data_IF_949049853007
#
_entry.id   IF_949049853007
#
_cell.length_a   1.000
_cell.length_b   1.000
_cell.length_c   1.000
_cell.angle_alpha   90.00
_cell.angle_beta   90.00
_cell.angle_gamma   90.00
#
_symmetry.space_group_name_H-M   'P 1'
#
loop_
_entity.id
_entity.type
_entity.pdbx_description
1 polymer ?
#
# COMPACT_ATOMS: atom_id res chain seq x y z
N UNK A 1 -0.64 5.58 -14.88
CA UNK A 1 -0.12 6.37 -13.59
C UNK A 1 0.13 5.23 -12.24
N UNK A 2 -0.20 4.07 -12.47
CA UNK A 2 -0.24 3.02 -11.42
C UNK A 2 1.11 2.27 -11.45
N UNK A 3 1.65 1.90 -12.98
CA UNK A 3 2.52 0.99 -13.70
C UNK A 3 3.82 1.87 -13.13
N UNK A 4 3.69 3.62 -13.63
CA UNK A 4 4.66 4.07 -12.54
C UNK A 4 5.36 4.43 -11.39
N UNK A 5 3.96 4.28 -10.58
CA UNK A 5 4.14 3.86 -8.81
C UNK A 5 4.91 2.31 -8.76
N UNK A 6 4.55 1.18 -9.46
CA UNK A 6 4.98 -0.16 -9.58
C UNK A 6 6.37 0.22 -9.99
N UNK A 7 6.94 0.95 -10.77
CA UNK A 7 8.41 1.01 -11.13
C UNK A 7 9.03 1.66 -10.18
N UNK A 8 8.43 3.08 -9.94
CA UNK A 8 9.39 3.55 -8.78
C UNK A 8 9.18 3.22 -7.43
N UNK A 9 8.57 2.55 -6.77
CA UNK A 9 8.57 1.58 -5.57
C UNK A 9 8.97 0.91 -5.79
N UNK A 10 9.22 -0.44 -7.31
CA UNK A 10 10.97 -1.12 -7.36
C UNK A 10 12.06 -0.72 -7.12
N UNK A 11 12.35 0.81 -8.24
CA UNK A 11 13.58 1.72 -8.26
C UNK A 11 13.97 1.81 -6.83
N UNK A 12 12.60 2.14 -5.87
CA UNK A 12 13.14 3.17 -4.52
C UNK A 12 13.57 1.99 -3.84
N UNK A 13 13.24 0.72 -3.55
CA UNK A 13 13.36 -0.20 -2.99
C UNK A 13 14.67 -0.51 -3.04
N UNK A 14 15.12 -1.29 -4.74
CA UNK A 14 16.72 -1.36 -5.11
C UNK A 14 18.02 -0.05 -4.80
N UNK A 15 17.10 0.93 -4.75
CA UNK A 15 18.08 1.92 -4.59
C UNK A 15 18.63 2.72 -3.19
N UNK A 16 17.31 2.55 -2.88
CA UNK A 16 17.64 2.83 -0.93
C UNK A 16 18.19 1.67 -0.12
N UNK A 17 19.34 2.14 0.08
CA UNK A 17 20.33 1.57 1.09
C UNK A 17 19.81 1.58 2.82
N UNK A 18 19.08 2.39 3.06
CA UNK A 18 18.71 3.20 4.13
C UNK A 18 17.41 2.36 4.22
N UNK A 19 16.98 1.41 5.57
CA UNK A 19 15.45 0.65 5.52
C UNK A 19 14.70 1.37 5.75
N UNK A 20 15.39 3.10 7.07
CA UNK A 20 13.55 3.93 7.41
C UNK A 20 13.23 4.59 6.26
N UNK A 21 14.56 5.13 5.75
CA UNK A 21 13.78 6.12 4.14
C UNK A 21 13.52 5.30 3.17
N UNK A 22 13.26 3.77 2.81
CA UNK A 22 13.10 3.09 1.43
C UNK A 22 11.54 2.81 2.12
N UNK A 23 11.13 2.34 3.85
CA UNK A 23 9.91 2.46 4.13
C UNK A 23 8.96 3.92 4.21
N UNK A 24 9.49 4.54 4.24
CA UNK A 24 8.85 5.81 4.29
C UNK A 24 8.52 6.11 2.67
N UNK A 25 9.47 6.26 2.12
CA UNK A 25 9.19 6.02 0.66
C UNK A 25 7.78 4.87 -0.07
N UNK A 26 8.12 3.66 0.11
CA UNK A 26 7.24 2.63 0.44
C UNK A 26 5.68 3.33 0.48
N UNK A 27 5.85 3.04 1.68
CA UNK A 27 4.24 3.86 2.46
C UNK A 27 3.72 5.36 1.78
N UNK A 28 4.20 5.88 1.55
CA UNK A 28 4.28 7.19 0.94
C UNK A 28 3.50 6.97 -0.42
N UNK A 29 4.03 6.13 -1.53
CA UNK A 29 4.23 5.85 -2.80
C UNK A 29 2.62 5.08 -2.75
N UNK A 30 2.26 4.14 -1.82
CA UNK A 30 1.48 3.43 -2.05
C UNK A 30 0.13 4.12 -1.29
N UNK A 31 0.05 5.17 -0.19
CA UNK A 31 -0.66 6.51 -0.52
C UNK A 31 -0.74 6.71 -1.00
N UNK A 32 -0.08 8.18 -2.24
CA UNK A 32 -0.50 8.80 -3.12
C UNK A 32 -1.10 7.72 -4.40
N UNK A 33 -0.65 6.58 -4.42
CA UNK A 33 -1.03 5.74 -5.23
C UNK A 33 -2.38 5.19 -5.40
N UNK A 34 -2.79 5.34 -4.19
CA UNK A 34 -4.27 4.82 -4.14
C UNK A 34 -5.48 5.91 -3.84
N UNK A 35 -4.84 7.18 -3.31
CA UNK A 35 -5.63 8.17 -3.37
C UNK A 35 -5.79 8.79 -4.61
N UNK A 36 -4.78 8.68 -5.60
CA UNK A 36 -4.75 9.17 -7.08
C UNK A 36 -5.77 8.23 -7.56
N UNK A 37 -6.26 7.02 -7.48
CA UNK A 37 -7.32 5.84 -7.78
C UNK A 37 -8.31 6.03 -7.29
N UNK A 38 -8.90 6.58 -6.44
CA UNK A 38 -9.93 6.62 -6.24
C UNK A 38 -10.06 8.44 -6.23
N UNK A 39 -9.37 9.18 -6.35
CA UNK A 39 -9.35 10.16 -6.67
C UNK A 39 -10.16 10.70 -8.45
N UNK A 40 -9.38 9.42 -9.05
CA UNK A 40 -9.78 9.01 -10.75
C UNK A 40 -11.01 8.48 -10.79
N UNK A 41 -11.45 7.29 -9.64
CA UNK A 41 -12.62 6.77 -9.59
C UNK A 41 -14.04 7.83 -9.30
N UNK A 42 -13.89 8.63 -8.59
CA UNK A 42 -14.70 9.63 -7.61
C UNK A 42 -14.91 10.44 -9.11
N UNK A 43 -14.38 11.12 -9.79
CA UNK A 43 -13.92 11.97 -10.63
C UNK A 43 -14.63 11.43 -12.04
N UNK A 44 -14.21 10.22 -11.88
CA UNK A 44 -15.21 8.85 -13.58
C UNK A 44 -16.69 9.09 -13.47
N UNK A 45 -16.83 8.66 -11.85
CA UNK A 45 -18.41 8.65 -11.51
C UNK A 45 -19.19 9.44 -11.51
N UNK A 46 -18.64 10.71 -11.52
CA UNK A 46 -19.07 11.90 -11.09
C UNK A 46 -19.52 12.53 -12.53
N UNK A 47 -18.36 12.47 -13.61
CA UNK A 47 -18.40 13.42 -14.72
C UNK A 47 -18.87 12.30 -16.24
N UNK A 48 -18.20 11.33 -16.25
CA UNK A 48 -18.49 10.25 -16.90
C UNK A 48 -19.94 9.04 -17.37
N UNK A 49 -20.65 9.15 -15.77
CA UNK A 49 -22.14 8.18 -15.75
C UNK A 49 -22.80 9.29 -15.93
N UNK A 50 -23.43 9.58 -17.28
CA UNK A 50 -24.97 10.28 -17.53
C UNK A 50 -25.87 9.46 -17.69
N UNK A 51 -26.71 9.63 -16.99
CA UNK A 51 -27.61 9.02 -16.39
C UNK A 51 -28.95 8.28 -17.24
N UNK A 52 -29.05 8.89 -18.65
CA UNK A 52 -29.94 8.42 -19.42
C UNK A 52 -30.05 6.55 -19.70
N UNK A 53 -28.97 6.07 -19.32
CA UNK A 53 -29.20 4.62 -19.53
C UNK A 53 -28.79 4.07 -18.24
N UNK A 54 -27.88 4.15 -17.41
CA UNK A 54 -27.39 3.59 -16.35
C UNK A 54 -28.48 3.30 -15.12
N UNK A 55 -28.59 2.17 -14.77
CA UNK A 55 -29.53 1.71 -13.48
C UNK A 55 -28.85 2.38 -11.97
N UNK A 56 -28.30 3.41 -11.96
CA UNK A 56 -27.69 3.73 -10.88
C UNK A 56 -26.96 5.44 -11.39
N UNK A 57 -27.03 6.33 -10.52
CA UNK A 57 -26.53 7.09 -10.73
C UNK A 57 -24.82 7.20 -10.60
N UNK A 58 -24.09 7.78 -10.91
CA UNK A 58 -22.93 8.28 -10.64
C UNK A 58 -22.30 8.07 -9.15
N UNK A 59 -23.45 9.23 -8.63
CA UNK A 59 -23.46 9.47 -6.60
C UNK A 59 -23.22 8.15 -6.11
N UNK A 60 -24.48 7.64 -6.37
CA UNK A 60 -24.97 6.33 -5.69
C UNK A 60 -23.95 5.07 -5.88
N UNK A 61 -23.29 4.99 -6.85
CA UNK A 61 -22.67 3.93 -7.44
C UNK A 61 -21.65 3.60 -6.40
N UNK A 62 -21.04 5.30 -6.35
CA UNK A 62 -19.56 5.59 -5.31
C UNK A 62 -20.02 5.65 -4.17
N UNK A 63 -21.33 6.45 -3.87
CA UNK A 63 -21.88 5.47 -2.64
C UNK A 63 -21.89 4.09 -1.91
N UNK A 64 -22.51 3.47 -2.63
CA UNK A 64 -22.49 2.02 -2.20
C UNK A 64 -21.84 1.12 -2.65
N UNK A 65 -21.10 1.11 -3.51
CA UNK A 65 -20.19 0.27 -4.75
C UNK A 65 -19.06 0.67 -3.77
N UNK A 66 -18.42 1.74 -4.17
CA UNK A 66 -17.44 2.38 -4.00
C UNK A 66 -16.58 3.00 -2.38
N UNK A 67 -17.48 3.23 -2.08
CA UNK A 67 -17.29 4.52 -0.60
C UNK A 67 -16.72 2.90 0.66
N UNK A 68 -17.62 1.76 0.72
CA UNK A 68 -16.94 1.16 1.41
C UNK A 68 -15.57 0.08 0.89
N UNK A 69 -14.81 0.37 -0.01
CA UNK A 69 -13.70 0.13 -0.35
C UNK A 69 -12.64 1.09 -0.34
N UNK A 70 -13.25 2.12 -0.51
CA UNK A 70 -12.35 3.52 -0.66
C UNK A 70 -12.23 3.98 1.27
N UNK A 71 -12.60 3.74 1.89
CA UNK A 71 -12.71 3.66 3.41
C UNK A 71 -11.55 2.50 4.02
N UNK A 72 -11.91 1.39 3.63
CA UNK A 72 -10.96 0.12 4.05
C UNK A 72 -9.66 0.94 3.51
N UNK A 73 -9.72 0.68 2.16
CA UNK A 73 -7.97 1.22 1.83
C UNK A 73 -7.70 2.50 2.10
N UNK A 74 -8.19 3.82 2.97
CA UNK A 74 -8.02 4.87 3.23
C UNK A 74 -7.14 4.24 5.18
N UNK A 75 -8.47 4.04 5.38
CA UNK A 75 -8.26 3.35 7.01
C UNK A 75 -6.81 2.17 7.29
N UNK A 76 -6.59 1.41 5.81
CA UNK A 76 -5.49 0.48 5.50
C UNK A 76 -3.99 1.44 6.18
N UNK A 77 -4.04 2.47 4.96
CA UNK A 77 -3.07 3.12 4.79
C UNK A 77 -2.84 4.34 5.77
N UNK A 78 -3.80 4.69 6.57
CA UNK A 78 -3.54 5.75 7.64
C UNK A 78 -3.11 5.00 8.84
N UNK A 79 -3.46 3.37 9.47
CA UNK A 79 -2.73 2.41 9.89
C UNK A 79 -1.19 1.99 9.51
N UNK A 80 -0.68 2.22 8.00
CA UNK A 80 0.72 2.33 7.85
C UNK A 80 1.76 3.96 7.95
N UNK A 81 0.47 4.89 7.85
CA UNK A 81 1.61 6.08 8.26
C UNK A 81 1.26 6.41 9.30
N UNK A 82 0.66 6.09 10.39
CA UNK A 82 0.77 5.86 11.70
C UNK A 82 1.78 5.03 12.26
N UNK A 83 1.96 3.97 11.70
CA UNK A 83 3.26 2.75 11.62
C UNK A 83 4.41 3.63 11.61
N UNK A 84 4.95 4.76 10.37
CA UNK A 84 5.83 5.07 10.34
C UNK A 84 6.42 5.75 12.12
N UNK A 85 6.12 6.40 12.71
CA UNK A 85 6.44 6.67 13.94
C UNK A 85 7.05 5.78 14.83
N UNK A 86 6.43 4.28 14.66
CA UNK A 86 7.03 3.38 15.36
C UNK A 86 8.22 2.63 15.14
N UNK A 87 8.87 2.23 15.57
CA UNK A 87 10.07 1.34 15.16
C UNK A 87 9.83 -0.11 15.57
N UNK A 88 10.46 -1.19 15.00
CA UNK A 88 11.01 -2.59 14.89
C UNK A 88 9.64 -3.50 14.20
N UNK A 89 9.17 -4.15 15.62
CA UNK A 89 7.87 -4.92 14.92
C UNK A 89 6.74 -4.38 14.87
N UNK A 90 6.42 -3.01 15.71
CA UNK A 90 5.15 -2.16 15.53
C UNK A 90 4.92 -2.35 14.15
N UNK A 91 6.18 -1.43 13.49
CA UNK A 91 5.68 -0.53 11.93
C UNK A 91 5.20 -2.18 10.65
N UNK A 92 6.34 -3.23 11.46
CA UNK A 92 6.16 -4.08 10.42
C UNK A 92 4.21 -4.79 10.74
N UNK A 93 3.62 -4.65 12.04
CA UNK A 93 2.18 -5.20 11.86
C UNK A 93 1.49 -3.80 11.12
N UNK A 94 1.99 -2.64 11.76
CA UNK A 94 0.82 -2.01 10.70
C UNK A 94 1.29 -1.87 9.23
N UNK A 95 2.49 -2.09 8.63
CA UNK A 95 2.33 -2.30 7.34
C UNK A 95 1.71 -3.72 7.05
N UNK A 96 1.46 -4.97 7.29
CA UNK A 96 1.05 -5.50 7.46
C UNK A 96 -0.27 -5.87 7.00
N UNK A 97 -1.16 -5.10 8.40
CA UNK A 97 -2.60 -4.70 8.21
C UNK A 97 -2.92 -3.57 7.11
N UNK A 98 -2.13 -3.05 6.98
CA UNK A 98 -2.45 -2.05 6.16
C UNK A 98 -2.31 -2.33 4.42
N UNK A 99 -1.98 -3.84 4.27
CA UNK A 99 -1.69 -4.51 2.95
C UNK A 99 -2.29 -5.32 3.16
N UNK A 100 -3.66 -5.94 4.24
CA UNK A 100 -4.58 -6.47 4.61
C UNK A 100 -5.81 -5.46 4.05
N UNK A 101 -5.94 -4.44 4.27
CA UNK A 101 -6.84 -3.24 4.45
C UNK A 101 -6.99 -3.13 3.10
N UNK A 102 -6.23 -3.06 1.85
CA UNK A 102 -5.69 -3.39 0.46
C UNK A 102 -6.53 -4.54 0.28
N UNK A 103 -6.35 -5.56 0.52
CA UNK A 103 -6.76 -6.89 -0.34
C UNK A 103 -8.08 -6.83 0.28
N UNK A 104 -9.07 -6.24 1.06
CA UNK A 104 -10.04 -6.38 1.74
C UNK A 104 -11.05 -5.47 1.01
N UNK A 105 -10.17 -4.05 0.52
CA UNK A 105 -10.86 -2.88 -0.32
C UNK A 105 -10.95 -3.74 -1.93
N UNK A 106 -9.67 -4.80 -2.15
CA UNK A 106 -9.83 -5.14 -3.38
C UNK A 106 -11.09 -6.67 -4.01
N UNK A 107 -11.38 -7.27 -2.00
CA UNK A 107 -12.58 -8.33 -2.42
C UNK A 107 -13.87 -7.26 -2.23
N UNK A 108 -13.85 -6.38 -1.70
CA UNK A 108 -15.40 -5.56 -1.95
C UNK A 108 -15.72 -4.68 -3.04
N UNK A 109 -14.43 -4.48 -4.24
CA UNK A 109 -14.65 -3.61 -5.09
C UNK A 109 -13.69 -4.42 -6.46
N UNK A 110 -14.01 -5.47 -6.70
CA UNK A 110 -12.88 -6.31 -7.99
C UNK A 110 -12.17 -5.21 -8.89
N UNK A 111 -13.25 -3.71 -9.47
CA UNK A 111 -12.81 -3.07 -10.32
C UNK A 111 -11.74 -2.39 -9.63
N UNK A 112 -11.48 -2.23 -8.77
CA UNK A 112 -10.23 -1.33 -7.64
C UNK A 112 -8.79 -2.54 -7.67
N UNK A 113 -8.99 -4.14 -8.33
CA UNK A 113 -8.45 -4.46 -8.11
C UNK A 113 -6.67 -4.28 -8.75
N UNK A 114 -6.92 -3.75 -9.76
CA UNK A 114 -5.48 -3.69 -10.63
C UNK A 114 -4.89 -2.54 -9.90
N UNK A 115 -5.07 -1.61 -9.27
CA UNK A 115 -4.71 -0.48 -8.51
C UNK A 115 -4.23 -0.69 -6.99
N UNK A 116 -5.02 -1.59 -6.56
CA UNK A 116 -4.87 -2.08 -5.00
C UNK A 116 -4.15 -2.88 -4.34
N UNK A 117 -3.74 -3.73 -5.16
CA UNK A 117 -3.40 -4.97 -5.43
C UNK A 117 -1.54 -5.05 -5.61
N UNK A 118 -1.01 -3.63 -6.65
CA UNK A 118 0.46 -3.60 -6.60
C UNK A 118 0.54 -2.12 -5.01
N UNK A 119 -0.33 -1.61 -4.82
CA UNK A 119 0.26 -1.16 -3.66
C UNK A 119 -0.10 -2.14 -1.96
N UNK A 120 -0.68 -3.02 -1.90
CA UNK A 120 -0.78 -4.17 -0.61
C UNK A 120 0.81 -4.71 -1.13
N UNK A 121 1.34 -4.83 -2.39
CA UNK A 121 2.19 -5.67 -2.59
C UNK A 121 3.57 -4.56 -2.41
N UNK A 122 3.58 -3.28 -2.10
CA UNK A 122 4.92 -2.17 -2.09
C UNK A 122 4.68 -2.62 -0.47
N UNK A 123 3.55 -2.21 0.44
CA UNK A 123 3.46 -2.42 1.82
C UNK A 123 3.71 -4.11 2.39
N UNK A 124 3.38 -4.55 1.81
CA UNK A 124 4.23 -5.75 2.02
C UNK A 124 5.68 -6.05 2.00
N UNK A 125 6.55 -5.46 1.03
CA UNK A 125 7.36 -5.02 1.01
C UNK A 125 8.28 -4.63 1.91
N UNK A 126 7.35 -3.56 2.40
CA UNK A 126 7.80 -2.56 3.02
C UNK A 126 8.08 -2.81 5.31
N UNK A 127 6.94 -4.04 4.68
CA UNK A 127 6.99 -5.28 5.84
C UNK A 127 7.85 -6.20 6.28
N UNK A 128 8.49 -6.71 5.19
CA UNK A 128 9.07 -7.40 4.81
C UNK A 128 10.77 -6.96 5.48
N UNK A 129 10.84 -5.94 4.91
CA UNK A 129 12.70 -4.41 5.06
C UNK A 129 12.44 -4.97 6.66
N UNK A 130 11.81 -4.63 7.74
CA UNK A 130 11.66 -4.72 8.99
C UNK A 130 11.80 -6.18 9.56
N UNK A 131 12.03 -7.01 8.96
CA UNK A 131 12.13 -9.02 9.25
C UNK A 131 13.74 -9.02 8.92
N UNK A 132 14.16 -8.43 8.27
CA UNK A 132 15.90 -8.68 7.80
C UNK A 132 16.92 -7.82 8.96
N UNK A 133 17.32 -8.73 9.70
CA UNK A 133 18.35 -8.18 10.60
C UNK A 133 19.67 -8.00 9.97
N UNK A 134 20.36 -7.23 9.89
CA UNK A 134 22.02 -6.88 9.38
C UNK A 134 22.52 -7.46 10.71
N UNK A 135 22.73 -8.46 11.00
CA UNK A 135 23.44 -9.15 12.08
C UNK A 135 23.66 -10.85 12.36
N UNK A 136 24.08 -11.61 11.27
CA UNK A 136 24.33 -12.57 11.71
C UNK A 136 26.04 -12.96 11.01
N UNK A 137 26.18 -11.80 10.69
CA UNK A 137 28.10 -12.17 9.83
C UNK A 137 29.51 -11.92 11.66
N UNK A 138 28.87 -11.63 12.60
CA UNK A 138 29.91 -11.54 13.62
C UNK A 138 29.61 -12.77 14.65
N UNK A 139 30.78 -13.24 15.66
CA UNK A 139 31.33 -14.38 16.41
C UNK A 139 31.08 -15.62 16.29
N UNK A 140 31.63 -16.23 15.27
CA UNK A 140 32.18 -17.75 14.95
C UNK A 140 33.37 -17.49 14.32
N UNK A 141 34.53 -17.09 14.62
CA UNK A 141 35.53 -17.21 13.98
C UNK A 141 36.92 -17.03 15.15
N UNK A 142 36.49 -17.45 16.41
CA UNK A 142 37.54 -17.67 17.51
C UNK A 142 37.74 -18.49 18.13
N UNK A 143 37.49 -19.77 17.36
CA UNK A 143 37.61 -21.45 18.51
C UNK A 143 38.37 -21.82 17.39
N UNK A 144 39.06 -22.07 16.61
CA UNK A 144 40.10 -22.92 16.21
C UNK A 144 41.84 -22.00 15.99
N UNK A 145 42.58 -22.03 16.71
CA UNK A 145 43.31 -23.48 17.00
C UNK A 145 44.33 -23.55 18.17
N UNK A 146 44.86 -24.41 19.04
CA UNK A 146 45.67 -25.27 20.14
C UNK A 146 46.28 -24.22 21.26
#
# INVERSE_FOLDING_TARGET
>A
MWLFAVLLGALAAGAIRRDDAARTVLVLLAGVSTAWVLGLTWHGSAELVHDEYAPMSGEEYWRAVVGPAAVAALAGIAVAVVGLSFRGRSIRICCAAAAVGLVIATVLQPGLSINTIPAAGVLAGAAVRVAVPIGSAQTRSSRIFP
#
